data_IF_877016550264
#
_entry.id   IF_877016550264
#
_cell.length_a   1.000
_cell.length_b   1.000
_cell.length_c   1.000
_cell.angle_alpha   90.00
_cell.angle_beta   90.00
_cell.angle_gamma   90.00
#
_symmetry.space_group_name_H-M   'P 1'
#
loop_
_entity.id
_entity.type
_entity.pdbx_description
1 polymer ?
#
# COMPACT_ATOMS: atom_id res chain seq x y z
N UNK A 1 -20.14 2.56 15.51
CA UNK A 1 -19.98 2.00 15.01
C UNK A 1 -19.15 2.30 13.57
N UNK A 2 -17.90 1.74 13.59
CA UNK A 2 -16.87 1.51 12.49
C UNK A 2 -17.32 1.47 11.37
N UNK A 3 -17.44 2.47 10.06
CA UNK A 3 -18.32 2.08 8.78
C UNK A 3 -17.13 1.16 7.80
N UNK A 4 -16.08 0.18 8.25
CA UNK A 4 -15.51 -0.32 7.97
C UNK A 4 -14.87 -1.81 8.51
N UNK A 5 -16.10 -1.81 9.39
CA UNK A 5 -15.89 -3.35 9.93
C UNK A 5 -16.37 -4.65 9.00
N UNK A 6 -16.93 -4.56 8.01
CA UNK A 6 -17.76 -5.66 7.34
C UNK A 6 -16.90 -5.70 5.73
N UNK A 7 -15.69 -4.88 6.09
CA UNK A 7 -14.95 -4.71 4.73
C UNK A 7 -13.78 -5.22 5.30
N UNK A 8 -12.66 -4.56 5.94
CA UNK A 8 -11.47 -5.12 6.52
C UNK A 8 -11.64 -5.13 7.83
N UNK A 9 -11.10 -6.16 8.04
CA UNK A 9 -10.85 -7.04 9.59
C UNK A 9 -10.31 -5.88 10.32
N UNK A 10 -9.83 -6.46 11.84
CA UNK A 10 -9.05 -5.66 12.90
C UNK A 10 -7.97 -5.22 12.52
N UNK A 11 -7.19 -6.65 12.19
CA UNK A 11 -5.70 -6.35 12.44
C UNK A 11 -5.55 -5.81 10.80
N UNK A 12 -5.97 -5.79 9.86
CA UNK A 12 -5.82 -4.82 8.82
C UNK A 12 -6.15 -3.27 8.83
N UNK A 13 -7.17 -2.68 9.99
CA UNK A 13 -7.26 -1.70 10.54
C UNK A 13 -6.15 -1.05 11.52
N UNK A 14 -5.82 -2.12 12.33
CA UNK A 14 -4.26 -1.49 13.16
C UNK A 14 -3.33 -1.69 12.34
N UNK A 15 -3.19 -2.27 11.12
CA UNK A 15 -2.28 -2.11 10.13
C UNK A 15 -2.12 -0.87 9.80
N UNK A 16 -3.46 -0.28 8.87
CA UNK A 16 -3.52 0.88 8.30
C UNK A 16 -3.05 2.22 9.52
N UNK A 17 -2.87 1.75 10.91
CA UNK A 17 -2.94 2.68 11.64
C UNK A 17 -1.55 2.69 12.17
N UNK A 18 -0.49 1.87 11.43
CA UNK A 18 1.00 1.99 11.28
C UNK A 18 1.62 3.07 10.42
N UNK A 19 0.98 3.40 9.65
CA UNK A 19 1.74 4.43 8.76
C UNK A 19 1.71 5.48 8.75
N UNK A 20 2.75 6.58 8.30
CA UNK A 20 3.01 7.96 8.95
C UNK A 20 2.27 8.69 7.50
N UNK A 21 1.65 8.34 6.34
CA UNK A 21 1.90 8.87 4.91
C UNK A 21 0.17 9.51 5.12
N UNK A 22 -0.82 9.46 6.09
CA UNK A 22 -2.03 9.54 5.68
C UNK A 22 -1.68 11.34 7.05
N UNK A 23 -0.57 11.10 7.56
CA UNK A 23 0.08 12.72 9.05
C UNK A 23 0.85 13.60 7.91
N UNK A 24 1.75 12.65 6.83
CA UNK A 24 2.51 13.87 5.70
C UNK A 24 1.65 13.77 4.96
N UNK A 25 0.64 13.20 4.35
CA UNK A 25 -0.47 14.37 3.32
C UNK A 25 -1.38 15.52 4.13
N UNK A 26 -1.52 14.89 5.46
CA UNK A 26 -2.18 16.14 6.13
C UNK A 26 -1.44 17.33 6.51
N UNK A 27 0.16 17.15 6.47
CA UNK A 27 0.95 18.19 6.47
C UNK A 27 1.15 18.90 5.14
N UNK A 28 1.05 17.94 4.26
CA UNK A 28 0.98 18.53 2.77
C UNK A 28 0.19 19.86 2.63
N UNK A 29 -1.13 19.30 2.61
CA UNK A 29 -3.00 19.79 2.74
C UNK A 29 -2.49 20.97 3.66
N UNK A 30 -2.02 21.29 4.63
CA UNK A 30 -1.99 22.29 5.52
C UNK A 30 -1.40 23.70 5.10
N UNK A 31 -0.72 23.52 4.52
CA UNK A 31 0.27 24.31 3.35
C UNK A 31 -1.02 24.71 2.08
N UNK A 32 -1.47 24.09 2.15
CA UNK A 32 -2.40 25.09 0.75
C UNK A 32 -3.73 25.87 1.21
N UNK A 33 -3.37 27.16 0.83
CA UNK A 33 -4.31 28.67 0.98
C UNK A 33 -5.92 27.68 0.92
N UNK A 34 -5.82 27.12 -0.30
CA UNK A 34 -7.36 26.71 -1.12
C UNK A 34 -7.69 25.94 -0.61
N UNK A 35 -7.16 24.97 -0.13
CA UNK A 35 -8.02 23.61 0.34
C UNK A 35 -9.21 23.95 1.11
N UNK A 36 -10.16 23.24 0.88
CA UNK A 36 -11.53 23.09 1.57
C UNK A 36 -11.31 22.14 2.54
N UNK A 37 -12.82 22.04 3.32
CA UNK A 37 -12.72 21.05 4.18
C UNK A 37 -13.28 19.68 3.62
N UNK A 38 -14.58 19.89 2.18
CA UNK A 38 -14.51 18.59 1.76
C UNK A 38 -12.77 17.92 0.67
N UNK A 39 -12.31 18.71 0.54
CA UNK A 39 -11.00 18.12 -0.07
C UNK A 39 -10.14 17.87 0.92
N UNK A 40 -9.82 18.40 2.62
CA UNK A 40 -9.57 17.02 3.20
C UNK A 40 -10.33 16.01 4.03
N UNK A 41 -11.55 15.92 3.59
CA UNK A 41 -12.17 14.65 3.58
C UNK A 41 -11.82 13.87 3.24
N UNK A 42 -11.81 13.86 1.45
CA UNK A 42 -11.78 13.21 0.31
C UNK A 42 -10.29 12.59 0.54
N UNK A 43 -9.54 13.18 0.54
CA UNK A 43 -8.00 12.70 1.25
C UNK A 43 -7.61 11.88 2.15
N UNK A 44 -8.34 12.26 3.54
CA UNK A 44 -8.97 11.11 4.79
C UNK A 44 -9.19 10.01 4.04
N UNK A 45 -10.55 10.11 3.33
CA UNK A 45 -10.56 8.85 2.79
C UNK A 45 -10.25 7.89 1.65
N UNK A 46 -8.99 8.82 1.21
CA UNK A 46 -8.00 8.05 0.29
C UNK A 46 -7.25 7.55 1.20
N UNK A 47 -6.79 7.68 1.75
CA UNK A 47 -5.23 7.76 2.56
C UNK A 47 -5.63 6.71 3.84
N UNK A 48 -7.02 6.77 5.05
CA UNK A 48 -7.26 5.84 6.12
C UNK A 48 -8.39 5.40 5.21
N UNK A 49 -8.58 3.80 5.26
CA UNK A 49 -7.60 2.97 5.72
C UNK A 49 -6.51 2.27 4.75
N UNK A 50 -7.57 3.10 3.48
CA UNK A 50 -6.78 2.20 2.03
C UNK A 50 -4.97 2.25 1.52
N UNK A 51 -5.01 3.71 1.68
CA UNK A 51 -3.68 3.81 0.79
C UNK A 51 -2.28 3.33 2.02
N UNK A 52 -2.78 3.90 3.35
CA UNK A 52 -2.07 3.76 4.80
C UNK A 52 -1.80 2.23 4.92
N UNK A 53 -2.95 1.87 5.10
CA UNK A 53 -3.00 -0.05 4.97
C UNK A 53 -2.31 -0.68 3.94
N UNK A 54 -2.76 -0.49 2.49
CA UNK A 54 -1.51 -1.29 1.80
C UNK A 54 -0.22 -0.89 2.03
N UNK A 55 0.01 0.19 2.22
CA UNK A 55 2.00 0.18 2.91
C UNK A 55 1.91 -0.71 4.00
N UNK A 56 1.49 -0.29 4.96
CA UNK A 56 1.75 -1.60 5.85
C UNK A 56 1.83 -3.08 5.97
N UNK A 57 0.59 -3.42 5.09
CA UNK A 57 1.06 -4.46 4.58
C UNK A 57 1.64 -4.94 3.50
N UNK A 58 1.82 -4.04 2.75
CA UNK A 58 3.33 -4.46 1.77
C UNK A 58 4.52 -4.74 2.05
N UNK A 59 5.00 -4.19 3.77
CA UNK A 59 5.67 -3.71 4.17
C UNK A 59 5.84 -5.29 4.98
N UNK A 60 4.54 -5.51 5.72
CA UNK A 60 4.90 -6.73 6.27
C UNK A 60 4.74 -7.85 5.41
N UNK A 61 4.41 -7.73 3.82
CA UNK A 61 5.07 -8.57 2.56
C UNK A 61 6.02 -9.07 2.48
N UNK A 62 7.12 -7.52 2.70
CA UNK A 62 8.75 -8.28 2.00
C UNK A 62 9.25 -8.93 3.45
N UNK A 63 8.75 -8.25 4.70
CA UNK A 63 9.27 -8.75 5.99
C UNK A 63 9.09 -9.95 6.12
N UNK A 64 7.87 -10.48 5.68
CA UNK A 64 7.43 -11.81 6.00
C UNK A 64 8.14 -13.01 6.88
N UNK A 65 9.24 -13.32 6.11
CA UNK A 65 10.47 -14.42 5.76
C UNK A 65 11.26 -14.12 7.77
N UNK A 66 11.78 -12.71 7.43
CA UNK A 66 11.93 -12.39 8.58
C UNK A 66 11.59 -11.91 9.60
N UNK A 67 10.31 -11.81 9.72
CA UNK A 67 9.70 -11.45 11.09
C UNK A 67 8.95 -12.84 11.78
N UNK A 68 8.83 -14.07 11.24
CA UNK A 68 8.75 -15.07 11.17
C UNK A 68 9.93 -15.89 11.85
N UNK A 69 11.19 -15.31 11.39
CA UNK A 69 12.26 -16.01 12.05
C UNK A 69 12.81 -15.49 13.19
N UNK A 70 12.32 -14.02 13.55
CA UNK A 70 12.43 -13.64 14.59
C UNK A 70 11.40 -13.79 15.48
N UNK A 71 10.35 -14.38 15.44
CA UNK A 71 9.19 -13.74 16.44
C UNK A 71 8.22 -13.28 16.15
N UNK A 72 8.86 -12.20 15.16
CA UNK A 72 8.25 -10.43 15.06
C UNK A 72 6.28 -10.46 14.83
N UNK A 73 5.74 -9.72 15.06
CA UNK A 73 4.63 -9.65 14.68
C UNK A 73 4.00 -9.18 13.26
N UNK A 74 3.56 -10.25 12.20
CA UNK A 74 3.40 -10.06 10.98
C UNK A 74 1.95 -10.12 10.46
N UNK A 75 1.16 -9.22 10.62
CA UNK A 75 -0.86 -9.42 10.58
C UNK A 75 -0.71 -10.50 8.77
N UNK A 76 0.27 -10.31 8.27
CA UNK A 76 0.17 -11.45 7.14
C UNK A 76 -0.20 -12.84 7.40
N UNK A 77 0.45 -13.37 8.73
CA UNK A 77 -0.24 -14.97 9.41
C UNK A 77 -1.37 -15.05 9.28
N UNK A 78 -2.13 -13.77 9.29
CA UNK A 78 -3.68 -14.03 10.29
C UNK A 78 -4.52 -14.50 9.15
N UNK A 79 -3.91 -14.17 7.89
CA UNK A 79 -4.71 -15.08 6.43
C UNK A 79 -4.22 -16.52 6.51
N UNK A 80 -5.56 -16.65 5.57
CA UNK A 80 -5.60 -18.21 5.35
C UNK A 80 -4.96 -19.06 4.04
N UNK A 81 -3.91 -18.59 3.62
CA UNK A 81 -2.92 -18.50 2.76
C UNK A 81 -3.00 -18.02 1.85
N UNK A 82 -2.43 -18.15 0.55
CA UNK A 82 -1.70 -17.54 -0.74
C UNK A 82 -2.46 -16.76 -1.72
N UNK A 83 -3.93 -17.33 -1.68
CA UNK A 83 -4.90 -16.51 -2.31
C UNK A 83 -5.48 -15.56 -1.75
N UNK A 84 -6.15 -15.39 -0.85
CA UNK A 84 -6.27 -14.40 0.40
C UNK A 84 -5.49 -13.86 0.67
N UNK A 85 -4.33 -13.54 1.20
CA UNK A 85 -3.08 -12.64 0.97
C UNK A 85 -3.15 -11.90 -0.49
N UNK A 86 -3.22 -12.32 -1.78
CA UNK A 86 -3.31 -11.86 -2.43
C UNK A 86 -4.75 -10.76 -2.52
N UNK A 87 -5.72 -11.63 -2.38
CA UNK A 87 -6.94 -11.34 -2.97
C UNK A 87 -7.17 -9.79 -2.08
N UNK A 88 -6.63 -9.78 -0.31
CA UNK A 88 -6.51 -8.62 0.12
C UNK A 88 -5.49 -7.39 0.16
N UNK A 89 -4.58 -7.65 -0.75
CA UNK A 89 -3.63 -6.85 -1.30
C UNK A 89 -4.18 -6.20 -2.69
N UNK A 90 -5.61 -6.78 -3.40
CA UNK A 90 -5.44 -6.56 -4.38
C UNK A 90 -6.48 -5.20 -3.82
N UNK A 91 -7.58 -5.59 -3.00
CA UNK A 91 -8.50 -4.85 -2.54
C UNK A 91 -7.90 -3.62 -2.15
N UNK A 92 -6.97 -3.31 -0.84
CA UNK A 92 -6.21 -2.17 -0.53
C UNK A 92 -6.27 -1.35 -1.57
N UNK A 93 -5.06 -2.27 -2.57
CA UNK A 93 -4.52 -1.38 -3.97
C UNK A 93 -5.68 -1.03 -4.71
N UNK A 94 -7.01 -1.24 -5.04
CA UNK A 94 -8.41 -1.00 -5.78
C UNK A 94 -8.85 0.19 -4.86
N UNK A 95 -9.22 -0.23 -3.84
CA UNK A 95 -9.63 0.94 -2.69
C UNK A 95 -8.92 2.30 -2.94
N UNK A 96 -7.67 1.97 -2.72
CA UNK A 96 -6.56 3.06 -2.59
C UNK A 96 -6.64 3.82 -3.88
N UNK A 97 -6.70 3.27 -5.00
CA UNK A 97 -6.53 3.64 -6.37
C UNK A 97 -8.30 4.76 -6.62
N UNK A 98 -9.25 3.97 -6.30
CA UNK A 98 -10.54 4.09 -6.69
C UNK A 98 -11.15 5.32 -5.53
N UNK A 99 -10.29 5.59 -4.43
CA UNK A 99 -10.51 6.77 -3.77
C UNK A 99 -9.67 8.06 -3.90
N UNK A 100 -8.02 7.53 -4.63
CA UNK A 100 -7.44 8.71 -5.07
C UNK A 100 -8.14 9.64 -5.84
N UNK A 101 -9.03 8.76 -6.87
CA UNK A 101 -9.29 9.53 -8.12
C UNK A 101 -10.13 10.72 -7.57
N UNK A 102 -11.07 11.14 -6.62
CA UNK A 102 -11.70 12.15 -5.58
C UNK A 102 -11.11 13.17 -5.25
N UNK A 103 -9.89 12.89 -4.94
CA UNK A 103 -9.01 13.76 -4.81
C UNK A 103 -8.66 15.06 -5.30
N UNK A 104 -8.34 16.30 -5.33
CA UNK A 104 -8.20 17.35 -5.78
C UNK A 104 -6.57 17.07 -6.38
N UNK A 105 -5.45 16.58 -5.66
CA UNK A 105 -4.09 15.99 -6.49
C UNK A 105 -3.84 14.59 -6.97
N UNK A 106 -5.22 14.18 -7.45
CA UNK A 106 -5.34 12.29 -7.90
C UNK A 106 -3.98 11.46 -8.37
N UNK A 107 -3.26 12.73 -9.77
CA UNK A 107 -2.37 12.38 -10.13
C UNK A 107 -0.79 12.18 -9.10
N UNK A 108 -0.88 13.01 -8.54
CA UNK A 108 0.11 12.47 -7.46
C UNK A 108 -0.26 11.91 -6.81
N UNK A 109 -1.41 11.86 -5.71
CA UNK A 109 -2.23 10.47 -5.07
C UNK A 109 -2.14 9.17 -5.84
N UNK A 110 -2.29 9.07 -6.86
CA UNK A 110 -2.16 7.67 -8.02
C UNK A 110 -0.62 7.69 -7.92
N UNK A 111 0.21 8.22 -7.91
CA UNK A 111 1.55 7.84 -8.25
C UNK A 111 1.74 7.38 -6.34
N UNK A 112 1.62 7.78 -5.59
CA UNK A 112 2.10 7.40 -4.69
C UNK A 112 1.54 6.08 -4.22
N UNK A 113 0.42 5.12 -4.09
CA UNK A 113 -0.12 4.26 -4.51
C UNK A 113 0.68 2.91 -5.32
N UNK A 114 0.67 3.60 -6.91
CA UNK A 114 1.64 2.85 -8.06
C UNK A 114 2.90 2.70 -7.15
N UNK A 115 3.98 4.21 -6.87
CA UNK A 115 5.30 4.14 -6.31
C UNK A 115 5.04 2.96 -4.87
N UNK A 116 4.37 2.84 -4.38
CA UNK A 116 4.59 2.00 -3.17
C UNK A 116 4.02 0.48 -3.99
N UNK A 117 3.83 0.58 -4.34
CA UNK A 117 3.74 -1.24 -5.16
C UNK A 117 4.61 -1.63 -5.74
N UNK A 118 5.10 -0.41 -6.51
CA UNK A 118 6.70 -0.58 -7.64
C UNK A 118 7.79 -0.86 -6.53
N UNK A 119 7.97 -0.10 -5.54
CA UNK A 119 9.16 -0.05 -4.62
C UNK A 119 8.81 -1.32 -3.75
N UNK A 120 8.02 -1.87 -2.96
CA UNK A 120 8.07 -2.81 -2.38
C UNK A 120 7.95 -3.75 -3.26
N UNK A 121 7.42 -4.25 -4.03
CA UNK A 121 6.73 -5.48 -4.80
C UNK A 121 8.49 -5.51 -5.84
N UNK A 122 9.53 -4.17 -5.86
CA UNK A 122 10.96 -4.65 -6.64
C UNK A 122 11.79 -5.32 -5.30
N UNK A 123 11.63 -5.18 -3.72
CA UNK A 123 12.32 -5.81 -3.07
C UNK A 123 12.83 -7.28 -3.43
N UNK A 124 13.87 -7.50 -2.87
CA UNK A 124 14.66 -8.54 -3.09
C UNK A 124 14.87 -9.88 -2.08
N UNK A 125 13.85 -8.99 -0.86
CA UNK A 125 13.59 -10.23 0.02
C UNK A 125 12.35 -11.13 -0.40
N UNK A 126 11.48 -10.82 -1.60
CA UNK A 126 10.72 -11.70 -2.37
C UNK A 126 11.30 -12.64 -2.97
N UNK A 127 11.61 -13.87 -1.58
CA UNK A 127 12.43 -14.57 -2.37
C UNK A 127 11.49 -16.58 -2.63
N UNK A 128 10.33 -16.93 -2.03
CA UNK A 128 10.10 -17.31 -1.46
C UNK A 128 8.33 -17.71 -2.76
N UNK A 129 8.62 -19.31 -3.52
CA UNK A 129 8.07 -19.24 -4.68
C UNK A 129 6.37 -18.49 -4.65
N UNK A 130 5.48 -18.43 -3.95
CA UNK A 130 4.23 -18.28 -3.37
C UNK A 130 4.22 -16.43 -3.12
N UNK A 131 5.40 -15.87 -2.62
CA UNK A 131 5.29 -14.63 -2.74
C UNK A 131 5.78 -14.05 -4.06
N UNK A 132 6.49 -14.74 -4.79
CA UNK A 132 6.66 -14.37 -6.07
C UNK A 132 5.73 -14.29 -7.03
N UNK A 133 4.85 -15.51 -7.02
CA UNK A 133 3.45 -15.33 -7.48
C UNK A 133 2.37 -14.55 -7.25
N UNK A 134 2.32 -14.25 -6.09
CA UNK A 134 1.45 -12.85 -5.54
C UNK A 134 2.24 -11.52 -6.06
N UNK A 135 3.38 -11.21 -5.86
CA UNK A 135 4.26 -10.22 -6.63
C UNK A 135 3.79 -10.16 -8.31
N UNK A 136 3.73 -11.38 -9.23
CA UNK A 136 3.67 -11.02 -10.24
C UNK A 136 2.16 -10.58 -10.74
N UNK A 137 1.11 -11.71 -9.71
CA UNK A 137 -0.05 -10.79 -9.91
C UNK A 137 -0.53 -9.43 -9.62
N UNK A 138 0.26 -9.14 -8.14
CA UNK A 138 -0.05 -7.41 -8.47
C UNK A 138 0.33 -6.92 -9.52
N UNK A 139 1.47 -6.78 -10.05
CA UNK A 139 2.05 -6.31 -10.97
C UNK A 139 1.53 -6.22 -12.28
N UNK A 140 0.68 -7.64 -12.35
CA UNK A 140 -0.24 -7.69 -13.90
C UNK A 140 -0.96 -6.78 -13.46
N UNK A 141 -1.84 -6.76 -12.61
CA UNK A 141 -3.11 -5.75 -12.10
C UNK A 141 -2.62 -4.65 -11.98
N UNK A 142 -1.73 -3.90 -12.38
CA UNK A 142 -1.33 -2.35 -11.80
C UNK A 142 -1.13 -1.91 -13.05
N UNK A 143 -1.32 -1.97 -14.00
CA UNK A 143 -1.36 -0.98 -14.88
C UNK A 143 0.60 -1.05 -15.52
N UNK A 144 0.49 -0.48 -16.55
CA UNK A 144 1.89 -0.11 -17.40
C UNK A 144 2.55 0.70 -16.53
N UNK A 145 2.20 1.77 -16.08
CA UNK A 145 2.44 2.92 -15.06
C UNK A 145 3.75 2.52 -14.00
N UNK A 146 2.80 1.86 -13.29
CA UNK A 146 3.39 0.84 -11.85
C UNK A 146 4.46 -0.07 -12.72
N UNK A 147 4.32 -1.12 -13.58
CA UNK A 147 5.49 -1.35 -14.38
C UNK A 147 6.53 -1.02 -14.32
N UNK A 148 6.31 0.12 -15.35
CA UNK A 148 7.34 1.31 -15.46
C UNK A 148 8.36 1.51 -14.18
N UNK A 149 7.83 1.97 -13.15
CA UNK A 149 8.02 2.61 -11.67
C UNK A 149 8.63 0.98 -11.49
N UNK A 150 8.32 0.01 -11.08
CA UNK A 150 8.55 -1.49 -10.85
C UNK A 150 10.32 -1.57 -11.30
N UNK A 151 10.71 -1.21 -12.68
CA UNK A 151 11.57 -1.44 -13.29
C UNK A 151 12.56 -0.32 -12.99
N UNK A 152 11.93 0.69 -13.18
CA UNK A 152 12.89 1.92 -12.23
C UNK A 152 13.69 1.43 -10.79
N UNK A 153 13.08 1.28 -9.50
CA UNK A 153 12.84 0.49 -8.48
C UNK A 153 13.95 -0.64 -8.49
N UNK A 154 13.65 -1.13 -9.29
CA UNK A 154 15.20 -2.47 -9.77
C UNK A 154 16.50 -1.80 -10.29
N UNK A 155 16.16 -1.11 -11.08
CA UNK A 155 17.46 -0.05 -10.92
C UNK A 155 18.29 1.05 -10.03
N UNK A 156 16.98 1.26 -9.64
CA UNK A 156 17.62 2.41 -8.00
C UNK A 156 18.44 1.28 -7.38
N UNK A 157 17.73 0.05 -6.85
CA UNK A 157 18.48 -0.77 -6.04
C UNK A 157 19.54 -1.78 -6.56
N UNK A 158 20.01 -1.78 -7.69
CA UNK A 158 21.32 -2.03 -8.54
C UNK A 158 22.37 -0.96 -8.14
N UNK A 159 22.17 0.35 -7.70
CA UNK A 159 22.84 1.70 -7.79
C UNK A 159 23.30 1.50 -6.38
N UNK A 160 22.43 1.09 -5.32
CA UNK A 160 22.10 1.34 -3.72
C UNK A 160 21.69 3.04 -3.60
N UNK A 161 20.63 3.26 -4.82
CA UNK A 161 20.24 4.52 -4.50
C UNK A 161 18.82 4.39 -3.45
N UNK A 162 18.55 3.06 -3.84
CA UNK A 162 16.92 2.66 -2.31
C UNK A 162 17.03 1.50 -1.89
#
# INVERSE_FOLDING_TARGET
>A
ANRYTNVISHWEFAAATGSTLGIFMLCALANNSQITPSNIKLHKEAYFPWITGLHILLDYFIDYTEDLEHNDLNFLTYYTGTEEKLSRLILFKNEALAKTANTTDFIFNETIVKGLLALYLSDPKIKRPEDIAIKNKLLQSSGTYTKLLYKLSQIMRFFKIV
#
